data_IF_291721908343
#
_entry.id   IF_291721908343
#
_cell.length_a   1.000
_cell.length_b   1.000
_cell.length_c   1.000
_cell.angle_alpha   90.00
_cell.angle_beta   90.00
_cell.angle_gamma   90.00
#
_symmetry.space_group_name_H-M   'P 1'
#
loop_
_entity.id
_entity.type
_entity.pdbx_description
1 polymer ?
#
# COMPACT_ATOMS: atom_id res chain seq x y z
N UNK A 1 -18.33 -6.57 10.36
CA UNK A 1 -16.42 -6.98 10.81
C UNK A 1 -16.30 -5.89 12.36
N UNK A 2 -16.01 -6.16 13.11
CA UNK A 2 -15.57 -5.58 14.49
C UNK A 2 -14.17 -5.77 14.66
N UNK A 3 -13.55 -5.35 14.65
CA UNK A 3 -12.19 -5.62 15.17
C UNK A 3 -11.59 -4.55 16.37
N UNK A 4 -11.29 -4.80 17.31
CA UNK A 4 -11.31 -4.05 18.95
C UNK A 4 -9.95 -3.34 18.57
N UNK A 5 -10.50 -1.99 18.75
CA UNK A 5 -9.09 -0.89 18.83
C UNK A 5 -8.10 -0.82 19.08
N UNK A 6 -7.09 -1.36 19.60
CA UNK A 6 -5.71 -0.85 20.49
C UNK A 6 -5.62 0.58 20.82
N UNK A 7 -6.14 1.20 22.01
CA UNK A 7 -6.11 1.99 22.28
C UNK A 7 -4.50 2.33 23.02
N UNK A 8 -4.01 3.64 22.72
CA UNK A 8 -2.89 4.16 23.40
C UNK A 8 -3.11 5.65 23.92
N UNK A 9 -1.73 5.71 25.04
CA UNK A 9 -2.04 6.97 25.38
C UNK A 9 -0.53 7.73 25.29
N UNK A 10 -0.57 9.26 24.79
CA UNK A 10 0.55 9.77 24.83
C UNK A 10 1.97 9.66 25.70
N UNK A 11 1.56 9.53 26.79
CA UNK A 11 2.97 9.03 27.70
C UNK A 11 3.57 7.48 27.49
N UNK A 12 2.52 6.35 26.93
CA UNK A 12 2.52 4.99 26.76
C UNK A 12 3.50 5.10 25.26
N UNK A 13 2.80 6.03 24.15
CA UNK A 13 4.09 6.19 22.78
C UNK A 13 5.51 7.12 23.51
N UNK A 14 5.52 7.55 23.80
CA UNK A 14 6.52 8.67 24.03
C UNK A 14 7.59 7.84 24.95
N UNK A 15 7.07 7.14 26.33
CA UNK A 15 8.14 6.33 27.05
C UNK A 15 8.45 5.47 26.21
N UNK A 16 7.75 4.52 25.45
CA UNK A 16 8.74 3.66 24.31
C UNK A 16 9.51 4.32 23.39
N UNK A 17 9.45 5.17 22.69
CA UNK A 17 10.15 6.43 22.28
C UNK A 17 11.37 6.42 22.54
N UNK A 18 11.88 6.95 24.02
CA UNK A 18 12.50 7.13 25.27
C UNK A 18 13.55 5.96 25.35
N UNK A 19 13.09 4.80 25.03
CA UNK A 19 13.88 3.93 25.16
C UNK A 19 15.18 3.86 24.12
N UNK A 20 14.81 4.36 23.31
CA UNK A 20 15.93 4.43 21.89
C UNK A 20 16.50 6.06 21.83
N UNK A 21 17.92 6.18 22.51
CA UNK A 21 18.87 7.17 22.33
C UNK A 21 18.54 7.93 20.69
N UNK A 22 18.11 7.21 19.71
CA UNK A 22 18.24 7.38 18.18
C UNK A 22 17.75 9.06 18.07
N UNK A 23 18.25 10.03 17.27
CA UNK A 23 17.58 11.54 16.82
C UNK A 23 16.07 11.86 15.93
N UNK A 24 15.89 10.20 15.38
CA UNK A 24 14.74 10.03 14.64
C UNK A 24 13.88 9.73 15.96
N UNK A 25 14.09 9.00 16.58
CA UNK A 25 12.86 9.15 17.92
C UNK A 25 12.53 10.37 18.68
N UNK A 26 13.78 11.32 19.05
CA UNK A 26 13.73 12.09 19.55
C UNK A 26 12.89 12.74 18.53
N UNK A 27 13.01 12.99 17.56
CA UNK A 27 12.34 13.71 15.98
C UNK A 27 10.97 13.25 15.83
N UNK A 28 10.45 12.20 15.99
CA UNK A 28 8.91 12.12 16.64
C UNK A 28 8.30 12.19 17.41
N UNK A 29 9.19 12.29 18.90
CA UNK A 29 8.30 12.72 20.11
C UNK A 29 8.16 13.95 19.97
N UNK A 30 9.07 15.02 18.95
CA UNK A 30 8.79 16.33 19.05
C UNK A 30 7.73 16.58 18.60
N UNK A 31 7.15 15.73 17.19
CA UNK A 31 6.33 15.97 16.35
C UNK A 31 4.63 15.63 16.83
N UNK A 32 4.93 14.62 17.91
CA UNK A 32 4.09 14.35 19.32
C UNK A 32 3.65 15.37 20.09
N UNK A 33 4.52 15.67 20.62
CA UNK A 33 4.42 16.57 21.94
C UNK A 33 4.00 18.00 21.22
N UNK A 34 4.31 18.67 20.11
CA UNK A 34 4.02 19.81 19.77
C UNK A 34 2.35 19.42 19.02
N UNK A 35 2.27 18.57 19.14
CA UNK A 35 0.81 18.08 18.18
C UNK A 35 0.37 17.92 16.91
N UNK A 36 1.02 17.94 16.09
CA UNK A 36 1.43 17.40 14.48
C UNK A 36 1.05 16.09 14.47
N UNK A 37 1.86 15.49 15.51
CA UNK A 37 0.88 13.47 15.72
C UNK A 37 0.40 13.75 16.95
N UNK A 38 -1.18 13.09 16.46
CA UNK A 38 -2.03 12.31 17.80
C UNK A 38 -1.92 11.32 17.71
N UNK A 39 -2.01 10.33 19.17
CA UNK A 39 -2.03 9.02 18.75
C UNK A 39 -3.45 8.59 18.84
N UNK A 40 -3.69 7.63 18.42
CA UNK A 40 -3.83 6.45 17.71
C UNK A 40 -4.86 5.98 18.98
N UNK A 41 -6.44 6.20 19.00
CA UNK A 41 -7.63 5.90 19.88
C UNK A 41 -8.43 6.53 19.31
N UNK A 42 -9.69 5.92 19.80
CA UNK A 42 -10.98 6.06 18.86
C UNK A 42 -11.29 7.22 19.42
N UNK A 43 -10.95 8.49 20.30
CA UNK A 43 -11.76 9.88 19.85
C UNK A 43 -10.49 10.40 18.84
N UNK A 44 -9.60 10.44 18.86
CA UNK A 44 -8.76 10.58 17.55
C UNK A 44 -9.31 10.24 16.44
N UNK A 45 -9.31 9.05 16.20
CA UNK A 45 -10.01 8.66 14.87
C UNK A 45 -11.48 9.07 14.68
N UNK A 46 -12.74 9.04 15.44
CA UNK A 46 -13.18 9.90 15.64
C UNK A 46 -13.68 11.30 15.17
N UNK A 47 -12.27 12.11 15.57
CA UNK A 47 -12.22 13.08 14.71
C UNK A 47 -11.33 13.22 13.25
N UNK A 48 -11.21 12.13 12.88
CA UNK A 48 -10.45 12.33 11.53
C UNK A 48 -10.51 11.35 10.50
N UNK A 49 -11.52 10.90 11.19
CA UNK A 49 -12.41 9.57 10.44
C UNK A 49 -12.51 10.23 8.64
N UNK A 50 -12.46 11.19 8.83
CA UNK A 50 -13.04 12.27 7.07
C UNK A 50 -12.04 11.97 6.38
N UNK A 51 -11.09 12.21 6.97
CA UNK A 51 -9.75 12.52 6.37
C UNK A 51 -9.29 11.45 5.47
N UNK A 52 -9.76 10.59 6.56
CA UNK A 52 -9.17 8.73 5.92
C UNK A 52 -9.98 8.84 4.94
N UNK A 53 -11.33 8.71 4.80
CA UNK A 53 -12.59 8.09 3.65
C UNK A 53 -13.29 7.83 4.18
N UNK A 54 -14.06 8.43 5.81
CA UNK A 54 -15.17 8.19 5.98
C UNK A 54 -15.64 7.01 6.82
N UNK A 55 -15.14 5.70 6.08
CA UNK A 55 -15.59 4.33 6.96
C UNK A 55 -14.66 4.14 8.00
N UNK A 56 -15.71 3.30 9.04
CA UNK A 56 -14.51 2.60 10.37
C UNK A 56 -13.56 1.65 9.47
N UNK A 57 -13.22 1.68 8.56
CA UNK A 57 -12.10 0.02 8.21
C UNK A 57 -11.16 1.57 7.52
N UNK A 58 -11.44 3.03 7.24
CA UNK A 58 -10.40 3.78 6.48
C UNK A 58 -9.32 4.10 7.47
N UNK A 59 -9.43 4.06 8.69
CA UNK A 59 -8.73 4.81 9.13
C UNK A 59 -7.64 3.79 9.88
N UNK A 60 -6.60 3.97 10.16
CA UNK A 60 -5.41 3.15 10.28
C UNK A 60 -5.75 2.06 11.78
N UNK A 61 -5.55 1.36 12.10
CA UNK A 61 -6.07 0.69 13.15
C UNK A 61 -4.99 -0.46 13.78
N UNK A 62 -4.67 -0.44 15.06
CA UNK A 62 -3.83 -1.58 15.68
C UNK A 62 -4.90 -2.45 16.47
N UNK A 63 -4.49 -3.37 16.58
CA UNK A 63 -5.25 -4.25 17.06
C UNK A 63 -4.51 -5.68 17.41
N UNK A 64 -4.85 -6.16 18.37
CA UNK A 64 -4.18 -7.24 19.50
C UNK A 64 -5.90 -8.98 19.14
N UNK A 65 -7.03 -8.71 18.37
CA UNK A 65 -8.03 -9.52 18.45
C UNK A 65 -7.61 -10.96 17.76
N UNK A 66 -7.62 -11.79 18.47
CA UNK A 66 -7.62 -13.10 17.99
C UNK A 66 -7.94 -12.79 16.43
N UNK A 67 -9.25 -12.71 16.11
CA UNK A 67 -10.25 -12.93 15.22
C UNK A 67 -9.40 -12.09 13.80
N UNK A 68 -8.90 -11.23 14.21
CA UNK A 68 -7.88 -10.46 13.08
C UNK A 68 -6.52 -10.96 12.85
N UNK A 69 -5.94 -11.82 13.50
CA UNK A 69 -4.65 -12.09 13.46
C UNK A 69 -4.34 -13.53 12.55
N UNK A 70 -3.24 -13.23 11.55
CA UNK A 70 -3.47 -14.73 11.18
C UNK A 70 -3.15 -15.80 11.25
N UNK A 71 -2.38 -15.85 12.70
CA UNK A 71 -2.67 -17.03 13.57
C UNK A 71 -3.01 -16.64 14.91
N UNK A 72 -3.89 -17.49 15.58
CA UNK A 72 -4.01 -17.12 17.36
C UNK A 72 -3.07 -17.19 17.93
N UNK A 73 -3.06 -16.45 18.74
CA UNK A 73 -1.75 -15.75 19.43
C UNK A 73 -1.26 -16.89 20.07
N UNK A 74 -1.61 -18.15 20.40
CA UNK A 74 -0.84 -19.48 21.05
C UNK A 74 -0.44 -19.84 20.01
N UNK A 75 -0.38 -19.70 18.65
CA UNK A 75 0.29 -20.58 17.32
C UNK A 75 1.02 -19.40 16.62
N UNK A 76 1.49 -18.17 16.80
CA UNK A 76 2.40 -17.11 16.28
C UNK A 76 4.06 -18.30 16.08
N UNK A 77 4.32 -17.87 14.82
CA UNK A 77 5.90 -18.48 14.52
C UNK A 77 6.50 -18.19 15.69
N UNK A 78 7.73 -19.17 15.99
CA UNK A 78 8.63 -19.30 17.29
C UNK A 78 9.27 -18.18 16.34
N UNK A 79 10.30 -17.86 17.21
CA UNK A 79 11.70 -17.12 16.63
C UNK A 79 12.39 -18.14 16.16
N UNK A 80 12.98 -19.68 16.64
CA UNK A 80 13.42 -20.78 15.86
C UNK A 80 12.89 -20.52 14.15
N UNK A 81 11.61 -20.62 14.47
CA UNK A 81 10.73 -20.83 13.05
C UNK A 81 11.29 -19.58 11.94
N UNK A 82 11.11 -18.56 12.57
CA UNK A 82 11.43 -17.31 11.83
C UNK A 82 13.02 -17.20 11.78
N UNK A 83 13.70 -17.36 12.64
CA UNK A 83 15.52 -17.36 12.39
C UNK A 83 15.71 -18.68 11.07
N UNK A 84 14.85 -19.93 11.38
CA UNK A 84 14.95 -20.55 9.95
C UNK A 84 14.51 -20.56 8.86
N UNK A 85 13.64 -19.63 8.58
CA UNK A 85 12.91 -18.85 6.82
C UNK A 85 13.91 -17.97 6.87
N UNK A 86 14.28 -17.28 7.41
CA UNK A 86 15.70 -16.09 7.21
C UNK A 86 16.51 -16.14 6.75
N UNK A 87 17.14 -17.20 7.82
CA UNK A 87 18.31 -18.08 6.75
C UNK A 87 18.51 -18.63 5.82
N UNK A 88 17.73 -18.98 5.52
CA UNK A 88 17.19 -20.15 4.38
C UNK A 88 17.88 -18.82 3.18
N UNK A 89 16.68 -17.67 3.43
CA UNK A 89 16.53 -16.74 2.65
C UNK A 89 17.71 -15.90 2.25
N UNK A 90 18.61 -15.83 3.27
CA UNK A 90 19.65 -15.21 2.92
C UNK A 90 20.52 -15.81 2.35
N UNK A 91 21.08 -17.30 2.66
CA UNK A 91 21.50 -17.96 1.81
C UNK A 91 21.44 -18.27 0.90
N UNK A 92 20.34 -18.27 0.00
CA UNK A 92 19.45 -18.14 -1.78
C UNK A 92 19.85 -16.72 -1.61
N UNK A 93 20.08 -15.61 -1.24
CA UNK A 93 19.89 -14.38 -1.93
C UNK A 93 18.10 -13.78 -2.37
N UNK A 94 17.47 -14.41 -1.03
CA UNK A 94 16.22 -14.04 -1.56
C UNK A 94 15.23 -13.25 -0.96
N UNK A 95 15.93 -12.02 -1.02
CA UNK A 95 15.65 -10.62 0.02
C UNK A 95 15.78 -9.35 -0.66
N UNK A 96 15.47 -8.40 -0.36
CA UNK A 96 15.73 -6.87 -0.74
C UNK A 96 16.50 -6.26 0.35
N UNK A 97 17.83 -5.42 0.28
CA UNK A 97 17.92 -4.42 1.23
C UNK A 97 17.77 -2.98 0.87
N UNK A 98 16.90 -2.52 2.03
CA UNK A 98 16.05 -1.40 1.68
C UNK A 98 17.74 -0.07 1.49
N UNK A 99 18.98 -0.26 1.41
CA UNK A 99 19.96 0.39 1.16
C UNK A 99 21.32 -0.67 0.18
N UNK A 100 20.96 -0.64 -0.91
CA UNK A 100 21.17 -1.49 -1.73
C UNK A 100 22.64 -1.13 -2.58
N UNK A 101 23.25 0.82 -1.81
CA UNK A 101 24.85 1.28 -2.54
C UNK A 101 25.79 0.33 -1.58
N UNK A 102 25.63 -0.55 -0.94
CA UNK A 102 26.83 -1.16 -0.62
C UNK A 102 27.00 -2.50 -1.49
N UNK A 103 28.03 -2.15 -2.50
CA UNK A 103 28.85 -3.21 -3.42
C UNK A 103 29.46 -4.54 -2.87
N UNK A 104 30.22 -4.38 -1.40
CA UNK A 104 30.48 -5.32 -0.97
C UNK A 104 30.17 -5.34 0.47
N UNK A 105 29.82 -6.73 0.74
CA UNK A 105 29.64 -7.46 2.24
C UNK A 105 27.58 -7.15 2.87
N UNK A 106 26.96 -7.29 1.67
CA UNK A 106 25.61 -7.32 2.08
C UNK A 106 25.15 -8.59 2.59
N UNK A 107 25.59 -9.43 1.77
CA UNK A 107 25.74 -11.22 2.33
C UNK A 107 25.65 -11.19 3.87
N UNK A 108 26.76 -10.39 4.32
CA UNK A 108 27.83 -10.34 5.93
C UNK A 108 26.68 -9.60 6.46
N UNK A 109 25.87 -8.53 6.09
CA UNK A 109 25.20 -7.41 6.72
C UNK A 109 23.35 -8.18 7.15
N UNK A 110 23.12 -9.09 6.10
CA UNK A 110 21.97 -9.45 5.97
C UNK A 110 22.05 -10.60 7.02
N UNK A 111 23.34 -11.60 6.87
CA UNK A 111 23.58 -12.81 8.23
C UNK A 111 23.49 -12.27 9.30
N UNK A 112 24.54 -11.02 9.59
CA UNK A 112 24.44 -10.80 10.96
C UNK A 112 23.11 -10.11 11.73
N UNK A 113 22.38 -9.38 11.08
CA UNK A 113 20.65 -8.96 11.29
C UNK A 113 20.27 -10.51 11.53
N UNK A 114 20.20 -10.97 11.04
CA UNK A 114 19.34 -12.46 11.16
C UNK A 114 19.92 -13.44 12.43
N UNK A 115 20.94 -13.39 12.90
CA UNK A 115 21.85 -13.81 13.62
C UNK A 115 21.35 -13.17 15.38
N UNK A 116 21.48 -12.22 14.90
CA UNK A 116 21.20 -10.89 16.02
C UNK A 116 19.76 -11.18 16.29
N UNK A 117 18.36 -11.43 15.68
CA UNK A 117 17.35 -11.15 15.77
C UNK A 117 16.99 -11.18 17.06
N UNK A 118 17.36 -11.85 18.27
CA UNK A 118 16.89 -12.21 19.67
C UNK A 118 17.71 -11.03 20.13
N UNK A 119 18.72 -10.29 19.92
CA UNK A 119 19.23 -8.78 20.55
C UNK A 119 18.36 -7.96 20.61
N UNK A 120 17.56 -7.27 21.41
CA UNK A 120 16.55 -5.95 21.06
C UNK A 120 17.00 -4.92 20.56
N UNK A 121 18.44 -4.66 20.94
CA UNK A 121 19.55 -3.84 21.03
C UNK A 121 20.44 -3.30 20.10
N UNK A 122 19.99 -4.61 19.17
CA UNK A 122 21.52 -4.78 17.59
C UNK A 122 21.21 -3.69 17.15
N UNK A 123 21.81 -2.61 16.80
CA UNK A 123 22.29 -1.60 16.16
C UNK A 123 22.76 -2.21 14.60
N UNK A 124 22.31 -2.80 13.46
CA UNK A 124 23.02 -3.28 12.75
C UNK A 124 23.88 -2.52 11.93
N UNK A 125 25.01 -2.62 10.99
CA UNK A 125 25.48 -1.49 10.41
C UNK A 125 25.10 -1.66 8.68
N UNK A 126 24.04 -1.91 8.93
CA UNK A 126 22.97 -1.85 6.97
C UNK A 126 21.47 -1.85 7.39
N UNK A 127 21.17 -1.88 6.41
CA UNK A 127 19.14 -1.75 6.46
C UNK A 127 18.95 -2.74 6.61
N UNK A 128 17.41 -2.38 6.97
CA UNK A 128 16.50 -3.69 6.86
C UNK A 128 16.42 -4.37 5.83
N UNK A 129 15.85 -5.27 6.28
CA UNK A 129 15.49 -7.13 5.06
C UNK A 129 14.16 -7.10 4.69
N UNK A 130 13.75 -6.63 3.57
CA UNK A 130 12.43 -6.89 3.01
C UNK A 130 12.42 -7.83 1.91
N UNK A 131 11.08 -8.38 1.83
CA UNK A 131 10.39 -9.00 0.95
C UNK A 131 11.12 -10.51 1.07
N UNK A 132 11.18 -11.08 2.57
CA UNK A 132 11.34 -12.24 2.41
C UNK A 132 10.02 -13.35 2.44
N UNK A 133 9.59 -13.91 1.11
CA UNK A 133 8.73 -14.98 0.77
C UNK A 133 9.01 -15.94 2.01
N UNK A 134 7.48 -16.20 2.63
CA UNK A 134 7.83 -17.80 3.34
C UNK A 134 6.14 -18.55 3.09
N UNK A 135 6.52 -19.76 2.00
CA UNK A 135 5.27 -19.78 1.74
C UNK A 135 4.74 -20.69 3.51
N UNK A 136 6.11 -21.37 4.39
CA UNK A 136 5.33 -21.84 5.30
C UNK A 136 4.55 -20.78 5.86
N UNK A 137 4.82 -19.29 6.00
CA UNK A 137 4.23 -18.82 6.90
C UNK A 137 2.61 -18.75 6.51
N UNK A 138 2.05 -18.46 5.02
CA UNK A 138 1.52 -18.14 4.44
C UNK A 138 0.17 -19.79 4.14
N UNK A 139 0.79 -20.75 4.57
CA UNK A 139 0.10 -21.78 4.26
C UNK A 139 -0.54 -22.34 6.09
N UNK A 140 0.13 -21.52 7.23
CA UNK A 140 -0.04 -21.68 8.27
C UNK A 140 -1.23 -20.96 8.82
N UNK A 141 -1.25 -19.93 7.87
CA UNK A 141 -2.10 -18.72 8.32
C UNK A 141 -3.45 -18.87 7.83
N UNK A 142 -4.09 -18.50 8.67
CA UNK A 142 -5.84 -18.38 8.71
C UNK A 142 -6.30 -16.59 8.14
N UNK A 143 -6.48 -16.15 6.75
CA UNK A 143 -6.80 -15.27 6.36
C UNK A 143 -8.28 -14.54 6.99
N UNK A 144 -8.31 -13.52 7.19
CA UNK A 144 -9.75 -13.55 7.18
C UNK A 144 -10.43 -12.90 5.92
N UNK A 145 -11.41 -13.05 5.71
CA UNK A 145 -12.03 -12.60 4.14
C UNK A 145 -12.67 -11.32 3.93
N UNK A 146 -12.29 -10.84 2.98
CA UNK A 146 -12.89 -9.39 2.92
C UNK A 146 -13.69 -9.35 1.75
N UNK A 147 -14.28 -10.49 1.24
CA UNK A 147 -15.69 -10.70 0.01
C UNK A 147 -16.57 -9.37 0.26
N UNK A 148 -17.18 -9.11 1.31
CA UNK A 148 -17.85 -8.43 2.07
C UNK A 148 -17.31 -6.71 1.11
N UNK A 149 -16.06 -6.57 1.01
CA UNK A 149 -15.29 -5.60 0.19
C UNK A 149 -15.23 -5.74 -0.86
N UNK A 150 -15.55 -6.52 -1.96
CA UNK A 150 -15.22 -6.83 -2.86
C UNK A 150 -14.07 -7.29 -3.39
N UNK A 151 -13.37 -8.50 -2.64
CA UNK A 151 -11.95 -8.63 -2.20
C UNK A 151 -11.28 -8.98 -3.99
N UNK A 152 -10.19 -8.17 -4.49
CA UNK A 152 -9.51 -8.64 -5.82
C UNK A 152 -8.59 -9.42 -5.90
N UNK A 153 -8.06 -9.24 -5.01
CA UNK A 153 -6.55 -10.61 -4.26
C UNK A 153 -5.75 -9.70 -3.16
N UNK A 154 -4.88 -10.52 -3.08
CA UNK A 154 -4.43 -11.20 -1.86
C UNK A 154 -2.44 -11.16 -1.88
N UNK A 155 -2.00 -10.64 -1.74
CA UNK A 155 -0.22 -10.86 -1.62
C UNK A 155 0.36 -12.03 -1.33
N UNK A 156 1.00 -12.48 -1.33
CA UNK A 156 2.06 -13.60 -0.35
C UNK A 156 2.43 -13.11 0.87
N UNK A 157 2.59 -13.61 1.71
CA UNK A 157 2.76 -12.90 3.36
C UNK A 157 4.39 -12.27 2.50
N UNK A 158 4.89 -11.72 3.35
CA UNK A 158 6.71 -11.19 3.39
C UNK A 158 6.74 -10.96 4.77
N UNK A 159 8.01 -11.55 5.20
CA UNK A 159 8.73 -11.13 6.44
C UNK A 159 9.36 -9.96 5.85
N UNK A 160 9.74 -9.09 7.19
CA UNK A 160 10.89 -7.71 7.23
C UNK A 160 11.16 -7.92 8.52
N UNK A 161 12.72 -7.75 8.37
CA UNK A 161 13.53 -7.53 9.67
C UNK A 161 14.46 -6.03 9.34
N UNK A 162 14.61 -5.56 10.91
CA UNK A 162 14.97 -4.18 10.92
C UNK A 162 15.70 -4.33 11.75
N UNK A 163 17.19 -4.05 12.51
CA UNK A 163 17.80 -3.25 13.44
C UNK A 163 16.94 -2.52 14.27
N UNK A 164 17.31 -2.20 15.55
CA UNK A 164 16.99 -1.34 16.65
C UNK A 164 17.82 0.13 16.01
N UNK A 165 16.55 0.96 16.23
CA UNK A 165 16.98 2.59 15.71
C UNK A 165 17.48 2.61 14.17
N UNK A 166 16.54 1.73 13.60
CA UNK A 166 16.50 1.75 11.89
C UNK A 166 15.06 2.24 11.77
N UNK A 167 15.03 2.93 10.59
CA UNK A 167 13.61 3.72 9.51
C UNK A 167 13.42 3.27 8.69
N UNK A 168 11.74 2.90 8.60
CA UNK A 168 11.70 2.93 6.96
C UNK A 168 10.96 4.49 6.37
N UNK A 169 11.89 4.95 5.73
CA UNK A 169 11.18 6.19 5.22
C UNK A 169 10.15 6.56 4.75
N UNK A 170 9.44 7.20 4.44
CA UNK A 170 7.92 8.00 3.81
C UNK A 170 7.62 7.27 2.93
N UNK A 171 7.14 6.39 2.90
CA UNK A 171 6.26 5.57 1.53
C UNK A 171 4.95 5.20 1.72
N UNK A 172 4.23 4.58 0.85
CA UNK A 172 2.65 4.53 0.63
C UNK A 172 2.87 3.48 0.16
N UNK A 173 1.72 2.20 0.07
CA UNK A 173 0.73 1.49 -0.67
C UNK A 173 -0.50 1.80 -1.53
N UNK A 174 -0.69 1.47 -2.40
CA UNK A 174 -1.86 1.78 -3.40
C UNK A 174 -3.21 0.76 -2.62
N UNK A 175 -3.08 -0.28 -1.71
CA UNK A 175 -3.73 -1.47 -1.07
C UNK A 175 -3.30 -1.47 0.08
N UNK A 176 -4.56 -2.31 1.13
CA UNK A 176 -4.57 -1.95 2.44
C UNK A 176 -3.10 -2.78 2.74
N UNK A 177 -2.36 -2.66 3.92
CA UNK A 177 -1.08 -3.31 4.26
C UNK A 177 -1.49 -3.75 5.75
N UNK A 178 -1.47 -5.33 5.97
CA UNK A 178 -1.74 -5.93 7.14
C UNK A 178 -0.41 -6.24 7.67
N UNK A 179 -0.10 -6.26 8.92
CA UNK A 179 1.23 -6.47 9.62
C UNK A 179 1.14 -6.69 11.15
N UNK A 180 1.66 -7.83 11.08
CA UNK A 180 1.95 -8.15 12.23
C UNK A 180 2.66 -8.86 12.47
N UNK A 181 3.33 -8.01 14.08
CA UNK A 181 5.06 -8.18 14.08
C UNK A 181 4.70 -9.23 15.37
N UNK A 182 5.84 -10.18 14.76
CA UNK A 182 6.71 -11.22 15.65
C UNK A 182 7.15 -11.32 16.37
N UNK A 183 8.29 -10.18 16.28
CA UNK A 183 9.24 -10.06 17.09
C UNK A 183 9.57 -8.57 17.18
N UNK A 184 10.34 -7.87 18.73
CA UNK A 184 10.82 -6.42 18.91
C UNK A 184 9.49 -5.61 18.86
N UNK A 185 9.78 -4.07 18.75
CA UNK A 185 9.08 -3.28 19.08
C UNK A 185 8.67 -1.97 18.21
N UNK A 186 8.18 -1.53 17.66
CA UNK A 186 7.89 -0.55 16.25
C UNK A 186 7.07 0.74 16.69
N UNK A 187 7.08 1.61 16.22
CA UNK A 187 6.50 3.27 16.03
C UNK A 187 5.94 3.09 14.82
N UNK A 188 4.61 2.91 14.63
CA UNK A 188 4.29 3.65 12.96
C UNK A 188 3.81 4.86 13.27
N UNK A 189 3.73 5.86 12.27
CA UNK A 189 3.11 7.09 12.39
C UNK A 189 2.62 7.11 10.67
N UNK A 190 1.23 7.17 10.68
CA UNK A 190 0.32 7.32 9.37
C UNK A 190 -0.52 8.24 9.15
N UNK A 191 -0.62 8.70 7.89
CA UNK A 191 -0.89 10.08 7.55
C UNK A 191 -2.01 9.59 6.40
N UNK A 192 -3.35 10.66 6.66
CA UNK A 192 -4.45 10.70 6.24
C UNK A 192 -4.47 11.34 4.58
N UNK A 193 -4.85 10.02 3.26
CA UNK A 193 -4.49 10.14 2.06
C UNK A 193 -5.42 11.62 1.78
N UNK A 194 -4.78 12.49 2.21
CA UNK A 194 -5.36 13.92 1.67
C UNK A 194 -4.82 14.70 0.49
N UNK A 195 -5.48 14.73 -0.37
CA UNK A 195 -4.90 15.26 -1.92
C UNK A 195 -3.34 16.40 -1.54
N UNK A 196 -3.65 17.10 -0.18
CA UNK A 196 -2.28 17.87 0.58
C UNK A 196 -0.82 16.91 0.56
N UNK A 197 -1.20 15.73 0.89
CA UNK A 197 -0.45 15.29 1.98
C UNK A 197 0.00 14.05 0.54
N UNK A 198 -0.78 13.60 -0.27
CA UNK A 198 0.14 12.79 -1.73
C UNK A 198 0.78 13.72 -2.21
N UNK A 199 0.63 14.87 -2.29
CA UNK A 199 1.14 15.95 -3.13
C UNK A 199 2.72 15.90 -2.52
N UNK A 200 2.84 16.25 -0.91
CA UNK A 200 4.37 16.27 -0.64
C UNK A 200 4.76 14.90 -0.52
N UNK A 201 3.96 13.91 -0.67
CA UNK A 201 4.96 12.20 -0.92
C UNK A 201 5.18 12.23 -2.60
N UNK A 202 4.56 12.80 -3.22
CA UNK A 202 4.84 12.92 -4.71
C UNK A 202 6.34 14.19 -4.79
N UNK A 203 6.25 14.80 -4.10
CA UNK A 203 7.22 15.95 -3.91
C UNK A 203 8.60 15.38 -3.45
N UNK A 204 8.49 14.43 -2.45
CA UNK A 204 9.56 14.07 -1.99
C UNK A 204 9.98 12.63 -2.99
N UNK A 205 9.26 11.79 -3.45
CA UNK A 205 9.33 10.88 -4.23
C UNK A 205 9.99 11.57 -5.42
N UNK A 206 10.01 12.44 -5.75
CA UNK A 206 10.63 13.20 -7.14
C UNK A 206 12.19 13.35 -6.11
N UNK A 207 11.94 14.00 -5.56
CA UNK A 207 13.36 14.64 -5.01
C UNK A 207 14.05 13.73 -5.05
N UNK A 208 13.80 12.29 -4.09
CA UNK A 208 14.91 10.96 -3.75
C UNK A 208 14.81 10.37 -5.42
N UNK A 209 14.48 10.34 -6.16
CA UNK A 209 14.48 9.78 -7.84
C UNK A 209 15.54 11.11 -7.96
N UNK A 210 15.51 11.85 -8.27
CA UNK A 210 16.86 12.94 -8.59
C UNK A 210 17.99 12.76 -7.48
N UNK A 211 18.08 12.32 -6.53
CA UNK A 211 19.21 11.67 -6.03
C UNK A 211 19.34 12.99 -4.98
N UNK A 212 18.23 13.49 -4.35
CA UNK A 212 18.27 14.61 -3.37
C UNK A 212 18.15 14.17 -2.32
N UNK A 213 18.80 14.17 -0.87
CA UNK A 213 18.74 13.95 0.38
C UNK A 213 17.33 14.90 1.03
N UNK A 214 16.37 13.77 1.49
CA UNK A 214 15.38 14.45 2.00
C UNK A 214 15.32 14.33 3.33
N UNK A 215 15.03 14.90 3.85
CA UNK A 215 14.69 14.63 5.35
C UNK A 215 13.40 14.09 5.54
N UNK A 216 12.82 12.93 5.83
CA UNK A 216 11.72 12.41 5.59
C UNK A 216 10.39 13.37 6.99
N UNK A 217 11.21 13.42 7.96
CA UNK A 217 10.67 13.94 8.92
C UNK A 217 9.97 15.69 8.88
N UNK A 218 11.23 15.98 7.97
CA UNK A 218 10.67 17.63 7.88
C UNK A 218 8.87 17.57 6.97
N UNK A 219 8.83 16.19 5.99
CA UNK A 219 7.42 16.03 5.35
C UNK A 219 6.76 15.96 6.55
N UNK A 220 6.78 15.11 7.22
CA UNK A 220 5.88 14.68 8.33
C UNK A 220 5.37 15.69 9.25
N UNK A 221 6.10 16.76 9.17
CA UNK A 221 5.51 17.97 10.01
C UNK A 221 4.42 19.09 9.38
N UNK A 222 4.67 18.77 7.76
CA UNK A 222 3.57 19.38 7.01
C UNK A 222 2.54 18.78 6.87
N UNK A 223 2.33 17.58 6.64
CA UNK A 223 1.33 16.35 6.80
C UNK A 223 0.16 17.06 7.83
N UNK A 224 -0.86 16.27 7.41
CA UNK A 224 -2.23 16.53 8.35
C UNK A 224 -2.46 15.58 8.46
N UNK A 225 -3.75 15.56 9.40
CA UNK A 225 -3.99 13.78 10.16
C UNK A 225 -3.62 13.12 10.79
N UNK A 226 -2.32 13.10 10.66
CA UNK A 226 -1.66 12.28 11.50
C UNK A 226 -1.66 11.39 12.85
N UNK A 227 -1.45 10.01 12.55
CA UNK A 227 -1.59 9.28 14.01
C UNK A 227 -0.29 8.77 14.09
N UNK A 228 0.02 8.07 15.61
CA UNK A 228 1.10 7.48 15.79
C UNK A 228 0.75 6.63 17.41
N UNK A 229 1.39 5.46 16.65
CA UNK A 229 1.21 4.52 18.25
C UNK A 229 2.40 3.15 18.05
N UNK A 230 2.57 2.55 18.86
CA UNK A 230 3.51 1.19 19.43
C UNK A 230 3.10 0.25 18.89
N UNK A 231 3.29 -0.86 17.72
CA UNK A 231 3.14 -2.05 17.44
C UNK A 231 4.17 -2.74 18.65
N UNK A 232 3.44 -4.09 19.40
CA UNK A 232 4.46 -5.07 20.56
C UNK A 232 4.14 -6.47 19.43
N UNK A 233 5.06 -7.12 19.87
CA UNK A 233 4.95 -8.43 19.34
C UNK A 233 3.09 -9.01 19.93
N UNK A 234 2.69 -10.08 18.95
CA UNK A 234 1.41 -10.53 18.73
C UNK A 234 0.26 -9.41 18.49
N UNK A 235 0.17 -8.24 17.85
CA UNK A 235 -0.38 -6.88 17.24
C UNK A 235 0.01 -6.90 15.76
N UNK A 236 -1.37 -6.42 15.50
CA UNK A 236 -1.85 -6.75 14.19
C UNK A 236 -1.82 -4.71 13.49
N UNK A 237 -0.93 -4.15 12.65
CA UNK A 237 -1.31 -3.06 11.75
C UNK A 237 -2.27 -3.09 10.44
N UNK A 238 -3.27 -2.54 10.35
CA UNK A 238 -3.79 -2.10 9.23
C UNK A 238 -3.84 -0.52 9.06
N UNK A 239 -2.77 -0.80 7.27
CA UNK A 239 -2.72 0.43 7.06
C UNK A 239 -3.73 1.04 5.84
N UNK A 240 -4.63 1.38 5.12
CA UNK A 240 -5.71 2.03 4.38
C UNK A 240 -5.16 1.98 3.41
N UNK A 241 -5.40 2.15 2.05
CA UNK A 241 -4.63 2.17 0.86
C UNK A 241 -4.79 3.54 0.49
N UNK A 242 -3.15 3.58 0.33
CA UNK A 242 -2.67 5.98 -0.10
C UNK A 242 -2.12 6.82 1.25
N UNK A 243 -2.28 5.73 2.36
CA UNK A 243 -2.06 6.04 3.51
C UNK A 243 -0.21 6.53 3.33
N UNK A 244 -0.01 8.02 3.67
CA UNK A 244 1.38 8.03 3.61
C UNK A 244 1.67 7.27 4.72
N UNK A 245 2.79 6.97 5.24
CA UNK A 245 3.10 6.23 6.35
C UNK A 245 4.79 6.28 6.65
N UNK A 246 5.22 6.48 7.98
CA UNK A 246 6.88 5.51 8.29
C UNK A 246 6.69 4.63 9.54
N UNK A 247 8.00 4.33 10.23
CA UNK A 247 8.05 3.56 10.71
C UNK A 247 9.22 3.73 11.63
N UNK A 248 9.43 3.22 13.01
CA UNK A 248 10.42 3.45 13.50
C UNK A 248 10.50 2.23 14.37
N UNK A 249 11.95 1.72 14.54
CA UNK A 249 12.20 0.42 14.98
C UNK A 249 12.77 1.14 16.58
N UNK A 250 12.19 0.58 17.74
CA UNK A 250 12.93 0.47 19.05
C UNK A 250 13.85 -0.39 19.64
N UNK A 251 13.32 -1.69 19.17
CA UNK A 251 13.89 -2.91 19.31
C UNK A 251 13.96 -3.07 17.61
N UNK A 252 15.00 -4.16 17.55
CA UNK A 252 15.08 -5.33 16.70
C UNK A 252 13.81 -5.90 16.13
N UNK A 253 13.60 -6.31 15.20
CA UNK A 253 11.94 -6.37 15.07
C UNK A 253 11.74 -7.17 14.11
N UNK A 254 10.69 -8.22 13.85
CA UNK A 254 10.35 -9.20 12.29
C UNK A 254 9.12 -8.71 12.54
N UNK A 255 8.74 -8.32 11.52
CA UNK A 255 6.89 -8.72 10.80
C UNK A 255 6.85 -9.58 10.04
N UNK A 256 5.32 -9.66 9.98
CA UNK A 256 5.23 -10.72 8.89
C UNK A 256 3.49 -9.98 8.22
N UNK A 257 4.24 -9.32 6.86
CA UNK A 257 2.75 -8.64 6.32
C UNK A 257 2.40 -8.98 5.33
N UNK A 258 1.23 -8.63 4.94
CA UNK A 258 0.53 -9.15 3.13
C UNK A 258 -0.60 -7.80 2.92
N UNK A 259 -0.42 -7.76 1.63
CA UNK A 259 -1.47 -7.02 0.93
C UNK A 259 -2.98 -7.13 0.50
N UNK A 260 -4.06 -6.63 0.61
CA UNK A 260 -5.33 -6.65 -0.16
C UNK A 260 -5.93 -5.64 -0.42
N UNK A 261 -5.99 -5.84 -1.68
CA UNK A 261 -6.56 -5.45 -3.03
C UNK A 261 -8.47 -5.59 -2.77
N UNK A 262 -9.29 -4.32 -2.83
CA UNK A 262 -10.34 -4.49 -2.69
C UNK A 262 -10.97 -3.33 -3.79
N UNK A 263 -12.35 -4.00 -3.78
CA UNK A 263 -13.00 -3.11 -5.54
C UNK A 263 -13.37 -1.54 -4.74
N UNK A 264 -13.88 -1.80 -4.02
CA UNK A 264 -14.28 -0.36 -2.60
C UNK A 264 -13.44 0.27 -2.89
N UNK A 265 -12.42 -0.20 -2.99
CA UNK A 265 -10.88 1.02 -2.85
C UNK A 265 -10.42 1.18 -4.08
N UNK A 266 -10.51 0.76 -5.05
CA UNK A 266 -10.03 1.02 -6.70
C UNK A 266 -10.63 1.88 -7.58
N UNK A 267 -11.03 3.00 -7.14
CA UNK A 267 -11.13 4.16 -7.68
C UNK A 267 -9.95 5.11 -7.10
N UNK A 268 -9.33 5.39 -5.87
CA UNK A 268 -8.09 5.50 -4.89
C UNK A 268 -7.01 4.93 -5.76
N UNK A 269 -7.08 3.76 -6.38
CA UNK A 269 -5.78 2.96 -7.04
C UNK A 269 -6.02 3.84 -8.50
N UNK A 270 -6.94 3.87 -8.72
CA UNK A 270 -6.68 5.20 -10.49
C UNK A 270 -6.26 5.97 -9.98
N UNK A 271 -6.61 6.61 -9.24
CA UNK A 271 -6.56 7.91 -9.25
C UNK A 271 -5.18 8.85 -8.80
N UNK A 272 -4.19 7.20 -7.94
CA UNK A 272 -2.97 7.44 -7.53
C UNK A 272 -2.34 6.49 -8.45
N UNK A 273 -2.17 6.75 -9.90
CA UNK A 273 -1.45 5.87 -10.60
C UNK A 273 -0.25 6.40 -11.01
N UNK A 274 -0.18 7.97 -10.70
CA UNK A 274 0.86 8.77 -10.76
C UNK A 274 2.10 8.54 -9.59
N UNK A 275 1.37 8.91 -8.62
CA UNK A 275 2.19 8.60 -7.42
C UNK A 275 2.81 7.47 -7.61
N UNK A 276 2.17 6.07 -8.41
CA UNK A 276 2.71 4.65 -7.91
C UNK A 276 3.85 4.56 -8.94
N UNK A 277 3.73 5.47 -10.15
CA UNK A 277 4.53 5.60 -11.20
C UNK A 277 5.81 6.23 -10.71
N UNK A 278 5.86 7.57 -9.94
CA UNK A 278 7.00 8.19 -9.24
C UNK A 278 7.65 7.17 -8.47
N UNK A 279 6.79 6.56 -7.43
CA UNK A 279 8.11 5.58 -6.72
C UNK A 279 8.50 4.18 -7.22
N UNK A 280 7.89 3.89 -8.40
CA UNK A 280 8.50 2.65 -9.05
C UNK A 280 9.94 3.51 -9.35
N UNK A 281 10.17 4.68 -9.75
CA UNK A 281 11.30 5.10 -10.48
C UNK A 281 12.72 5.00 -9.52
N UNK A 282 12.48 5.16 -8.45
CA UNK A 282 13.85 4.26 -7.61
C UNK A 282 13.99 3.40 -8.04
N UNK A 283 13.38 2.20 -8.39
CA UNK A 283 13.96 0.95 -9.11
C UNK A 283 15.08 0.75 -9.81
N UNK A 284 15.77 -0.46 -10.06
CA UNK A 284 16.50 -0.30 -10.99
C UNK A 284 15.45 -0.64 -12.25
N UNK A 285 15.75 -0.63 -13.31
CA UNK A 285 14.92 -0.75 -14.57
C UNK A 285 14.17 -1.95 -15.25
N UNK A 286 14.94 -2.65 -14.62
CA UNK A 286 14.57 -4.31 -15.16
C UNK A 286 13.02 -4.23 -14.11
N UNK A 287 13.16 -3.87 -12.60
CA UNK A 287 12.69 -3.88 -11.58
C UNK A 287 11.27 -3.26 -11.52
N UNK A 288 11.23 -1.91 -12.42
CA UNK A 288 10.57 -1.14 -12.95
C UNK A 288 9.15 -1.55 -14.25
N UNK A 289 9.88 -2.56 -15.58
CA UNK A 289 9.40 -3.07 -16.04
C UNK A 289 8.74 -4.06 -15.41
N UNK A 290 8.91 -4.68 -14.61
CA UNK A 290 7.94 -5.80 -14.07
C UNK A 290 6.70 -5.39 -13.17
N UNK A 291 7.25 -4.22 -12.14
CA UNK A 291 6.18 -3.47 -11.84
C UNK A 291 5.26 -2.42 -12.70
N UNK A 292 5.47 -2.02 -13.71
CA UNK A 292 4.78 -1.40 -14.07
C UNK A 292 3.45 -2.34 -14.78
N UNK A 293 4.51 -3.64 -15.39
CA UNK A 293 3.31 -4.68 -15.89
C UNK A 293 2.49 -4.83 -15.21
N UNK A 294 3.14 -5.38 -14.10
CA UNK A 294 2.29 -6.02 -13.15
C UNK A 294 0.97 -5.16 -12.47
N UNK A 295 1.42 -3.80 -12.20
CA UNK A 295 0.23 -3.02 -11.95
C UNK A 295 -0.89 -2.54 -12.84
N UNK A 296 -0.35 -3.12 -14.36
CA UNK A 296 -0.93 -2.39 -15.63
C UNK A 296 -2.35 -3.85 -15.32
N UNK A 297 -1.78 -4.67 -15.49
CA UNK A 297 -1.84 -6.31 -15.66
C UNK A 297 -3.51 -6.33 -14.58
N UNK A 298 -2.78 -6.28 -13.14
CA UNK A 298 -3.66 -6.05 -11.92
C UNK A 298 -4.65 -5.40 -12.14
N UNK A 299 -5.00 -4.33 -12.43
CA UNK A 299 -5.56 -2.79 -12.40
C UNK A 299 -6.82 -3.34 -13.66
N UNK A 300 -6.77 -4.45 -14.65
CA UNK A 300 -7.19 -4.32 -15.81
C UNK A 300 -7.82 -5.83 -15.39
N UNK A 301 -7.56 -6.85 -15.03
CA UNK A 301 -7.74 -7.45 -13.69
C UNK A 301 -9.36 -7.05 -12.96
N UNK A 302 -8.95 -6.47 -12.11
CA UNK A 302 -9.83 -6.08 -11.29
C UNK A 302 -10.80 -4.59 -12.03
N UNK A 303 -10.63 -4.04 -12.72
CA UNK A 303 -11.55 -3.62 -13.80
C UNK A 303 -12.54 -4.02 -14.09
N UNK A 304 -12.16 -5.31 -14.93
CA UNK A 304 -13.25 -6.51 -15.48
C UNK A 304 -13.67 -6.77 -14.32
N UNK A 305 -13.75 -7.73 -13.32
CA UNK A 305 -13.77 -8.06 -12.92
C UNK A 305 -15.18 -7.24 -11.59
N UNK A 306 -14.96 -5.76 -11.43
CA UNK A 306 -15.41 -4.85 -10.95
C UNK A 306 -16.88 -4.83 -12.23
N UNK A 307 -16.56 -4.06 -13.54
CA UNK A 307 -17.49 -3.98 -14.45
C UNK A 307 -18.66 -4.91 -15.20
N UNK A 308 -17.59 -5.96 -14.73
CA UNK A 308 -18.98 -7.24 -15.17
C UNK A 308 -19.79 -7.82 -14.11
N UNK A 309 -19.30 -7.42 -12.64
CA UNK A 309 -19.83 -7.69 -11.24
C UNK A 309 -19.59 -8.89 -11.10
N UNK A 310 -18.46 -9.55 -11.42
CA UNK A 310 -17.68 -10.98 -11.35
C UNK A 310 -17.45 -11.00 -9.67
N UNK A 311 -17.48 -9.78 -8.45
CA UNK A 311 -17.34 -10.53 -7.16
C UNK A 311 -17.54 -11.00 -6.38
N UNK A 312 -17.97 -11.93 -5.79
CA UNK A 312 -18.24 -12.88 -4.75
C UNK A 312 -18.85 -12.26 -3.78
N UNK A 313 -20.06 -12.18 -3.58
CA UNK A 313 -20.78 -11.51 -2.20
C UNK A 313 -20.80 -9.77 -1.81
N UNK A 314 -20.39 -9.16 -3.39
CA UNK A 314 -20.19 -8.23 -3.50
C UNK A 314 -21.10 -7.39 -4.33
N UNK A 315 -21.72 -5.84 -4.30
CA UNK A 315 -22.28 -5.10 -5.04
C UNK A 315 -21.38 -4.02 -5.58
N UNK A 316 -21.40 -4.68 -6.96
CA UNK A 316 -20.05 -3.21 -7.25
C UNK A 316 -20.43 -1.90 -8.11
N UNK A 317 -22.18 -2.14 -7.69
CA UNK A 317 -22.98 -1.09 -8.76
C UNK A 317 -22.26 0.05 -8.04
N UNK A 318 -22.13 0.54 -6.60
CA UNK A 318 -21.40 2.00 -6.76
C UNK A 318 -20.18 2.12 -6.88
N UNK A 319 -19.43 1.67 -7.28
CA UNK A 319 -18.08 1.14 -7.33
C UNK A 319 -17.85 1.47 -9.17
N UNK A 320 -18.75 0.74 -9.53
CA UNK A 320 -19.21 0.78 -10.91
C UNK A 320 -19.55 2.48 -11.51
N UNK A 321 -20.24 3.11 -10.72
CA UNK A 321 -20.73 4.25 -10.59
C UNK A 321 -19.68 5.14 -10.39
N UNK A 322 -18.80 5.26 -9.40
CA UNK A 322 -17.43 5.92 -9.13
C UNK A 322 -16.58 6.15 -10.65
N UNK A 323 -15.80 4.62 -11.16
CA UNK A 323 -15.35 4.90 -12.14
C UNK A 323 -15.73 5.23 -12.99
N UNK A 324 -16.99 4.95 -13.76
CA UNK A 324 -17.70 5.87 -15.01
C UNK A 324 -17.55 7.42 -14.96
N UNK A 325 -17.84 8.20 -13.54
CA UNK A 325 -17.49 9.15 -13.82
C UNK A 325 -16.40 9.74 -13.59
N UNK A 326 -15.47 9.11 -12.99
CA UNK A 326 -14.00 9.35 -13.15
C UNK A 326 -13.14 9.19 -14.00
N UNK A 327 -13.52 7.98 -15.62
CA UNK A 327 -12.99 7.38 -16.19
C UNK A 327 -12.10 8.31 -16.69
N UNK A 328 -12.85 9.54 -17.26
CA UNK A 328 -11.74 10.53 -18.67
C UNK A 328 -10.76 11.42 -17.71
N UNK A 329 -10.91 11.48 -16.59
CA UNK A 329 -9.71 12.48 -15.62
C UNK A 329 -8.99 11.41 -15.39
N UNK A 330 -8.83 9.72 -15.48
CA UNK A 330 -8.02 8.94 -14.68
C UNK A 330 -7.08 8.44 -16.26
N UNK A 331 -8.03 8.48 -17.22
CA UNK A 331 -7.41 6.98 -18.57
C UNK A 331 -6.51 7.47 -19.08
N UNK A 332 -5.66 8.33 -19.06
CA UNK A 332 -4.30 8.86 -19.21
C UNK A 332 -3.44 8.93 -18.19
N UNK A 333 -3.31 8.66 -17.01
CA UNK A 333 -2.36 8.27 -15.65
C UNK A 333 -2.19 6.52 -16.77
N UNK A 334 -3.26 5.88 -17.08
CA UNK A 334 -3.30 4.33 -17.11
C UNK A 334 -2.92 4.63 -18.34
N UNK A 335 -3.19 5.09 -19.74
CA UNK A 335 -2.50 4.71 -20.76
C UNK A 335 -0.87 5.17 -20.28
N UNK A 336 -0.27 6.17 -19.77
CA UNK A 336 0.75 6.58 -19.77
C UNK A 336 1.76 5.18 -18.64
N UNK A 337 0.67 4.48 -17.51
CA UNK A 337 1.31 3.30 -17.02
C UNK A 337 1.92 2.30 -18.17
N UNK A 338 0.77 2.15 -19.09
CA UNK A 338 0.39 1.38 -19.99
C UNK A 338 1.94 1.63 -21.47
N UNK A 339 2.06 2.85 -21.38
CA UNK A 339 3.59 2.82 -22.36
C UNK A 339 4.62 2.90 -21.29
N UNK A 340 4.56 3.40 -20.42
CA UNK A 340 5.90 3.08 -19.62
C UNK A 340 6.77 1.64 -19.42
N UNK A 341 5.42 0.70 -20.29
CA UNK A 341 5.66 -0.95 -20.49
C UNK A 341 6.88 -1.22 -21.71
N UNK A 342 8.23 -1.28 -21.61
CA UNK A 342 8.78 -1.38 -22.56
C UNK A 342 8.71 -3.01 -24.07
N UNK A 343 8.11 -3.99 -23.17
CA UNK A 343 7.22 -4.76 -24.25
C UNK A 343 6.29 -4.31 -24.90
N UNK A 344 6.60 -3.98 -25.91
CA UNK A 344 4.89 -3.45 -26.89
C UNK A 344 3.69 -4.33 -27.04
N UNK A 345 4.52 -5.70 -26.94
CA UNK A 345 2.90 -6.43 -27.32
C UNK A 345 2.32 -6.64 -25.87
N UNK A 346 3.18 -6.35 -25.09
CA UNK A 346 2.51 -6.70 -23.68
C UNK A 346 1.53 -5.52 -23.37
N UNK A 347 2.51 -4.65 -23.61
CA UNK A 347 1.15 -2.67 -23.41
C UNK A 347 0.44 -2.66 -24.15
N UNK A 348 0.10 -3.35 -25.46
CA UNK A 348 -0.92 -3.50 -26.53
C UNK A 348 -1.76 -4.45 -26.18
N UNK A 349 -1.39 -5.60 -25.79
CA UNK A 349 -2.21 -6.64 -24.92
C UNK A 349 -3.17 -5.78 -23.77
N UNK A 350 -2.44 -5.17 -22.87
CA UNK A 350 -3.40 -4.75 -21.76
C UNK A 350 -4.02 -3.54 -22.51
N UNK A 351 -3.58 -2.65 -22.93
CA UNK A 351 -4.68 -1.50 -23.49
C UNK A 351 -6.04 -2.19 -24.05
N UNK A 352 -5.80 -3.00 -25.04
CA UNK A 352 -6.78 -3.92 -26.10
C UNK A 352 -7.90 -4.45 -24.68
N UNK A 353 -7.42 -5.16 -23.83
CA UNK A 353 -8.09 -6.22 -22.63
C UNK A 353 -9.18 -4.68 -22.08
N UNK A 354 -8.95 -3.25 -21.48
CA UNK A 354 -8.83 -2.67 -21.18
C UNK A 354 -10.31 -2.06 -22.07
N UNK A 355 -10.00 -1.74 -23.42
CA UNK A 355 -10.70 -1.01 -24.68
C UNK A 355 -12.38 -2.67 -24.73
N UNK A 356 -12.10 -3.56 -24.65
CA UNK A 356 -12.84 -4.81 -24.80
C UNK A 356 -13.86 -5.43 -23.48
N UNK A 357 -12.87 -4.84 -22.31
CA UNK A 357 -13.18 -4.85 -20.75
C UNK A 357 -15.15 -3.60 -20.64
N UNK A 358 -14.28 -2.28 -21.13
CA UNK A 358 -15.39 -1.36 -21.14
C UNK A 358 -16.32 -1.63 -22.87
N UNK A 359 -15.88 -2.02 -23.34
CA UNK A 359 -17.16 -2.18 -24.49
C UNK A 359 -17.97 -3.27 -24.36
N UNK A 360 -17.61 -4.05 -23.79
CA UNK A 360 -18.07 -5.59 -23.07
C UNK A 360 -19.49 -4.92 -22.15
N UNK A 361 -19.01 -3.90 -21.19
CA UNK A 361 -19.58 -3.55 -20.19
C UNK A 361 -21.02 -2.55 -20.61
N UNK A 362 -20.42 -1.53 -21.61
CA UNK A 362 -21.12 -0.58 -22.21
C UNK A 362 -22.07 -1.19 -23.29
N UNK A 363 -21.84 -2.56 -24.13
CA UNK A 363 -22.51 -3.01 -25.23
C UNK A 363 -23.86 -4.05 -23.67
N UNK A 364 -23.32 -4.39 -22.50
CA UNK A 364 -24.38 -4.89 -21.79
C UNK A 364 -25.14 -4.14 -20.90
N UNK A 365 -24.55 -2.55 -20.32
CA UNK A 365 -25.80 -1.42 -20.00
C UNK A 365 -26.38 -1.01 -21.12
N UNK A 366 -26.20 -0.79 -22.01
CA UNK A 366 -26.78 -0.24 -23.33
C UNK A 366 -27.72 -1.40 -23.94
N UNK A 367 -28.27 -2.17 -23.60
CA UNK A 367 -29.25 -2.67 -23.74
C UNK A 367 -30.67 -2.61 -22.66
N UNK A 368 -29.96 -2.12 -21.58
CA UNK A 368 -30.95 -1.16 -20.68
C UNK A 368 -31.70 0.13 -20.88
N UNK A 369 -30.39 0.98 -21.37
CA UNK A 369 -30.39 2.70 -21.63
C UNK A 369 -29.52 2.56 -22.62
N UNK A 370 -30.39 2.88 -23.91
CA UNK A 370 -29.27 3.32 -25.49
C UNK A 370 -28.92 4.56 -25.22
N UNK A 371 -28.29 4.98 -23.87
CA UNK A 371 -26.82 6.21 -23.60
C UNK A 371 -25.45 4.94 -22.97
N UNK A 372 -24.73 6.11 -23.76
CA UNK A 372 -23.35 5.70 -23.02
C UNK A 372 -23.16 6.08 -21.22
N UNK A 373 -22.50 5.00 -20.88
CA UNK A 373 -22.79 5.23 -19.35
C UNK A 373 -21.47 6.25 -18.83
N UNK A 374 -20.75 6.46 -19.17
CA UNK A 374 -19.27 7.44 -19.03
C UNK A 374 -19.83 8.73 -19.54
N UNK A 375 -20.66 9.21 -20.71
CA UNK A 375 -20.92 10.51 -21.24
C UNK A 375 -22.34 10.44 -21.41
N UNK A 376 -22.61 9.81 -21.11
CA UNK A 376 -24.75 9.86 -21.21
C UNK A 376 -25.03 10.01 -22.66
N UNK A 377 -24.04 10.16 -23.68
CA UNK A 377 -24.70 10.37 -25.38
C UNK A 377 -25.58 8.80 -25.36
N UNK A 378 -26.31 9.49 -26.56
CA UNK A 378 -27.32 8.24 -27.02
C UNK A 378 -26.72 7.38 -27.91
N UNK A 379 -26.57 6.37 -27.91
CA UNK A 379 -26.46 5.26 -28.99
C UNK A 379 -26.73 5.74 -30.17
N UNK A 380 -27.90 6.37 -30.11
CA UNK A 380 -28.22 6.68 -31.92
C UNK A 380 -27.09 7.96 -32.57
N UNK A 381 -26.44 8.73 -31.35
CA UNK A 381 -25.73 9.62 -32.10
C UNK A 381 -24.18 9.47 -32.26
N UNK A 382 -23.81 8.36 -32.40
CA UNK A 382 -22.82 7.31 -32.87
C UNK A 382 -22.50 6.36 -33.27
N UNK A 383 -22.51 6.61 -34.76
CA UNK A 383 -22.38 5.69 -35.73
C UNK A 383 -21.76 4.37 -35.87
N UNK A 384 -21.10 4.55 -35.04
CA UNK A 384 -20.15 3.17 -35.44
C UNK A 384 -19.71 2.02 -34.20
N UNK A 385 -21.09 2.48 -33.49
CA UNK A 385 -21.12 1.33 -31.86
C UNK A 385 -20.46 1.80 -30.71
N UNK A 386 -20.17 0.79 -29.60
CA UNK A 386 -20.42 1.17 -28.34
C UNK A 386 -18.09 1.23 -28.46
N UNK A 387 -17.88 0.14 -29.43
CA UNK A 387 -16.62 -0.04 -29.60
C UNK A 387 -15.69 0.98 -29.81
N UNK A 388 -16.11 1.39 -30.95
CA UNK A 388 -15.18 2.78 -31.65
C UNK A 388 -15.87 4.10 -31.05
N UNK A 389 -17.23 4.20 -30.20
CA UNK A 389 -17.24 5.28 -29.41
C UNK A 389 -16.26 5.14 -27.91
N UNK A 390 -16.40 3.99 -27.44
CA UNK A 390 -15.39 4.06 -26.67
C UNK A 390 -13.85 4.40 -26.72
N UNK A 391 -13.02 4.13 -28.10
CA UNK A 391 -11.89 3.82 -28.28
C UNK A 391 -11.42 5.15 -28.67
N UNK A 392 -12.94 6.11 -29.51
CA UNK A 392 -12.60 7.61 -29.76
C UNK A 392 -12.83 8.47 -29.04
N UNK A 393 -13.52 8.44 -28.33
CA UNK A 393 -14.31 9.53 -27.03
C UNK A 393 -13.34 9.29 -25.59
N UNK A 394 -13.47 7.96 -25.40
CA UNK A 394 -12.96 7.75 -23.77
C UNK A 394 -11.78 6.89 -23.60
N UNK A 395 -11.09 6.56 -24.70
CA UNK A 395 -9.58 6.25 -25.12
C UNK A 395 -8.65 7.42 -25.38
N UNK A 396 -8.98 7.04 -26.64
CA UNK A 396 -7.84 8.51 -27.75
C UNK A 396 -8.19 9.91 -27.82
N UNK A 397 -9.46 10.72 -26.90
CA UNK A 397 -9.73 12.03 -26.84
C UNK A 397 -9.02 12.00 -25.79
N UNK A 398 -7.70 13.43 -26.35
CA UNK A 398 -7.04 14.57 -25.30
C UNK A 398 -8.39 14.98 -25.13
N UNK A 399 -7.85 15.63 -23.19
CA UNK A 399 -8.85 16.61 -22.95
C UNK A 399 -8.95 17.47 -23.86
N UNK A 400 -10.51 18.36 -24.00
CA UNK A 400 -10.31 19.48 -24.65
C UNK A 400 -10.13 20.65 -23.72
N UNK A 401 -8.62 21.32 -24.13
CA UNK A 401 -8.05 22.59 -23.84
C UNK A 401 -8.96 23.35 -23.09
N UNK A 402 -9.50 23.31 -21.77
CA UNK A 402 -10.39 23.79 -20.99
C UNK A 402 -10.68 25.37 -21.93
N UNK A 403 -12.64 25.45 -21.89
CA UNK A 403 -12.89 26.14 -22.06
C UNK A 403 -13.40 26.55 -20.82
#
# INVERSE_FOLDING_TARGET
MKSKLHNQTSEEVINELNKCQDELMQSAQMLIENGHIKILNAPTLKQLRKMYGGDAWDTPLLTDDEVSLPWPKNKLPDLKTIHDIMSKAVDKGSYTMARPNLEEGVWGIATNLVQNLNDPKYVGEGGALHSIKSQALDQSAVFQSWDSDGMLGRSEMNLTALPAGDSNDLDYRDCWTLSTLLQGTMSWMIMAPTPENLELLRDKLQKDTNGEETNSWEYLEHMQGAVAFIQRPGQMVYIPPCCPYAMLTIETCVSAAYRMATAKKFSMSLQNIPLFMQRVLYDTSEVQEIKFTEKADKLQEALDAILTNSLPAYDAKNVIIQICRMWDDVKDDYRNLCEAIKDKDTSTAIQNRIKETFTRFLVAKGKKSAKCRLCGIAKKTFDRGYAEHFAGAHWNATPADGD
#
